data_IF_856855983755
#
_entry.id   IF_856855983755
#
_cell.length_a   1.000
_cell.length_b   1.000
_cell.length_c   1.000
_cell.angle_alpha   90.00
_cell.angle_beta   90.00
_cell.angle_gamma   90.00
#
_symmetry.space_group_name_H-M   'P 1'
#
loop_
_entity.id
_entity.type
_entity.pdbx_description
1 polymer ?
#
# COMPACT_ATOMS: atom_id res chain seq x y z
N UNK A 1 9.66 12.34 25.61
CA UNK A 1 8.54 11.30 25.02
C UNK A 1 9.37 10.20 24.02
N UNK A 2 10.11 9.67 24.76
CA UNK A 2 10.46 8.27 23.62
C UNK A 2 9.69 6.90 24.76
N UNK A 3 8.82 6.25 23.76
CA UNK A 3 8.28 5.45 23.68
C UNK A 3 9.19 4.52 22.04
N UNK A 4 9.77 3.63 22.48
CA UNK A 4 10.30 2.88 21.22
C UNK A 4 9.50 2.45 20.46
N UNK A 5 8.56 2.99 19.61
CA UNK A 5 8.07 2.69 18.91
C UNK A 5 8.41 1.74 17.66
N UNK A 6 8.01 0.72 17.41
CA UNK A 6 8.80 -0.52 16.62
C UNK A 6 8.86 0.76 15.58
N UNK A 7 9.58 0.57 14.57
CA UNK A 7 9.89 1.31 13.71
C UNK A 7 9.75 -0.15 12.38
N UNK A 8 9.01 0.47 11.41
CA UNK A 8 8.61 -0.92 10.37
C UNK A 8 8.80 0.09 8.80
N UNK A 9 9.85 -0.49 8.25
CA UNK A 9 10.04 0.06 6.44
C UNK A 9 9.26 -0.90 5.66
N UNK A 10 8.17 -0.41 5.02
CA UNK A 10 7.48 -1.41 4.01
C UNK A 10 7.87 -0.81 2.78
N UNK A 11 8.34 -1.87 1.94
CA UNK A 11 8.49 -1.59 0.80
C UNK A 11 7.87 -2.27 -0.39
N UNK A 12 7.22 -1.36 -1.51
CA UNK A 12 6.10 -1.64 -2.08
C UNK A 12 4.61 -1.34 -1.35
N UNK A 13 3.81 -0.73 -2.02
CA UNK A 13 2.61 -0.16 -1.27
C UNK A 13 1.18 -1.09 -2.74
N UNK A 14 2.12 -2.54 -2.81
CA UNK A 14 0.87 -3.31 -3.87
C UNK A 14 -0.48 -4.04 -2.74
N UNK A 15 -0.31 -4.81 -2.74
CA UNK A 15 -1.38 -5.44 -2.34
C UNK A 15 -1.20 -5.95 -0.91
N UNK A 16 0.37 -6.82 -0.89
CA UNK A 16 0.27 -6.80 0.71
C UNK A 16 0.72 -6.05 1.78
N UNK A 17 1.82 -4.88 0.85
CA UNK A 17 2.19 -3.85 1.66
C UNK A 17 0.82 -2.59 2.41
N UNK A 18 -0.24 -2.96 1.14
CA UNK A 18 -1.33 -1.70 2.01
C UNK A 18 -2.07 -2.92 2.81
N UNK A 19 -2.24 -4.17 3.16
CA UNK A 19 -2.73 -4.99 3.71
C UNK A 19 -1.91 -5.11 4.92
N UNK A 20 -0.73 -4.96 4.97
CA UNK A 20 -0.07 -4.99 5.96
C UNK A 20 -0.14 -3.73 6.86
N UNK A 21 -0.02 -2.39 6.15
CA UNK A 21 -0.17 -1.14 6.94
C UNK A 21 -1.41 -1.20 7.50
N UNK A 22 -2.83 -1.46 7.00
CA UNK A 22 -3.56 -1.30 7.74
C UNK A 22 -4.12 -2.30 8.25
N UNK A 23 -4.07 -3.56 8.46
CA UNK A 23 -3.92 -4.66 9.49
C UNK A 23 -3.17 -4.14 10.89
N UNK A 24 -1.94 -3.23 10.80
CA UNK A 24 -1.29 -2.51 11.79
C UNK A 24 -1.93 -0.77 11.83
N UNK A 25 -2.59 -0.65 11.64
CA UNK A 25 -3.10 0.44 11.66
C UNK A 25 -3.68 1.35 13.35
N UNK A 26 -3.90 0.26 14.00
CA UNK A 26 -3.94 0.66 15.53
C UNK A 26 -3.00 0.78 16.21
N UNK A 27 -1.91 -0.32 16.10
CA UNK A 27 -0.75 -0.99 17.09
C UNK A 27 0.08 0.08 17.18
N UNK A 28 0.81 0.23 18.48
CA UNK A 28 1.99 1.09 19.13
C UNK A 28 3.36 1.15 18.04
N UNK A 29 2.86 1.41 16.71
CA UNK A 29 4.42 0.93 15.97
C UNK A 29 4.43 2.20 15.08
N UNK A 30 5.64 2.73 14.33
CA UNK A 30 5.76 3.86 13.32
C UNK A 30 6.24 2.89 11.84
N UNK A 31 5.28 3.03 10.72
CA UNK A 31 5.52 2.70 9.77
C UNK A 31 5.89 4.05 8.59
N UNK A 32 6.70 3.49 7.78
CA UNK A 32 7.41 3.88 7.30
C UNK A 32 7.22 3.63 5.30
N UNK A 33 6.50 3.68 4.38
CA UNK A 33 6.14 3.21 3.63
C UNK A 33 6.57 3.87 2.31
N UNK A 34 7.22 2.87 1.89
CA UNK A 34 7.92 3.93 0.47
C UNK A 34 8.13 2.49 -1.41
N UNK A 35 7.22 3.27 -1.77
CA UNK A 35 7.13 2.69 -3.23
C UNK A 35 7.56 3.71 -4.46
N UNK A 36 7.50 2.83 -5.46
CA UNK A 36 7.96 3.79 -6.61
C UNK A 36 7.07 4.46 -7.08
N UNK A 37 5.67 4.20 -7.13
CA UNK A 37 4.01 4.98 -7.40
C UNK A 37 3.65 5.49 -6.05
N UNK A 38 3.30 6.74 -6.19
CA UNK A 38 2.32 7.23 -5.54
C UNK A 38 0.92 6.89 -5.58
N UNK A 39 0.80 5.82 -6.53
CA UNK A 39 -0.62 4.95 -6.52
C UNK A 39 -0.53 3.20 -6.14
N UNK A 40 -1.68 2.93 -5.55
CA UNK A 40 -2.03 1.65 -5.86
C UNK A 40 -3.00 0.85 -7.40
N UNK A 41 -1.66 0.02 -7.85
CA UNK A 41 -2.61 -0.20 -9.22
C UNK A 41 -3.41 -1.65 -8.99
N UNK A 42 -4.49 -1.89 -8.88
CA UNK A 42 -5.13 -2.68 -8.79
C UNK A 42 -5.35 -3.69 -9.63
N UNK A 43 -4.22 -4.76 -10.17
CA UNK A 43 -4.03 -5.26 -11.69
C UNK A 43 -4.88 -6.39 -12.20
N UNK A 44 -5.70 -6.93 -11.26
CA UNK A 44 -6.58 -8.00 -11.56
C UNK A 44 -7.69 -7.55 -13.02
N UNK A 45 -7.88 -6.10 -12.93
CA UNK A 45 -8.93 -4.93 -14.04
C UNK A 45 -8.33 -4.29 -14.94
N UNK A 46 -6.79 -4.59 -15.28
CA UNK A 46 -5.81 -4.39 -16.14
C UNK A 46 -6.53 -4.40 -17.62
N UNK A 47 -6.97 -5.81 -17.93
CA UNK A 47 -7.73 -6.07 -19.25
C UNK A 47 -8.72 -5.01 -19.38
N UNK A 48 -9.84 -4.88 -18.36
CA UNK A 48 -10.77 -4.53 -18.83
C UNK A 48 -10.40 -3.08 -19.38
N UNK A 49 -9.36 -2.68 -18.43
CA UNK A 49 -8.74 -0.82 -18.74
C UNK A 49 -8.59 -1.17 -20.16
N UNK A 50 -7.69 -2.56 -20.46
CA UNK A 50 -7.12 -2.15 -22.16
C UNK A 50 -8.07 -2.33 -22.90
N UNK A 51 -9.00 -3.08 -22.56
CA UNK A 51 -10.13 -3.24 -23.07
C UNK A 51 -11.63 -2.25 -23.86
N UNK A 52 -10.95 -0.88 -22.76
CA UNK A 52 -11.62 -0.03 -22.94
C UNK A 52 -13.34 -0.30 -22.21
N UNK A 53 -12.98 -1.60 -21.59
CA UNK A 53 -14.78 -1.77 -20.91
C UNK A 53 -14.48 -0.84 -19.54
N UNK A 54 -13.88 -0.42 -18.67
CA UNK A 54 -13.26 0.54 -17.61
C UNK A 54 -12.47 1.72 -18.12
N UNK A 55 -12.87 2.75 -17.57
CA UNK A 55 -12.01 4.17 -17.49
C UNK A 55 -10.34 3.92 -17.14
N UNK A 56 -9.34 4.33 -17.63
CA UNK A 56 -8.50 4.93 -16.80
C UNK A 56 -8.87 5.59 -15.57
N UNK A 57 -8.59 5.51 -14.26
CA UNK A 57 -8.23 6.46 -12.82
C UNK A 57 -7.29 7.35 -13.29
#
# INVERSE_FOLDING_TARGET
MNQASLRIVVVGAGFGGLEFTRALGGAPVRITMIDKRNHHLFQPLLYQVATTALATS
#
